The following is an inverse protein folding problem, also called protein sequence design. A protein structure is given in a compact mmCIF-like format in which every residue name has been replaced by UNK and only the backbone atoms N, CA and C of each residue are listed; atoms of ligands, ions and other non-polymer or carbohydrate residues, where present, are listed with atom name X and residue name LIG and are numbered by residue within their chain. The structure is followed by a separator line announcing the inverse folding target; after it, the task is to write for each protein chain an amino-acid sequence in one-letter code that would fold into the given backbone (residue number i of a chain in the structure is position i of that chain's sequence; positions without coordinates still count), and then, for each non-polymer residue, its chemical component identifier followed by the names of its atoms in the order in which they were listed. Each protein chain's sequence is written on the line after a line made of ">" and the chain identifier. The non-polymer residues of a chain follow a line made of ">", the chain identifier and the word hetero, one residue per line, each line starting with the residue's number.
data_IF_028082843181
#
_entry.id   IF_028082843181
#
_cell.length_a   1.000
_cell.length_b   1.000
_cell.length_c   1.000
_cell.angle_alpha   90.00
_cell.angle_beta   90.00
_cell.angle_gamma   90.00
#
_symmetry.space_group_name_H-M   'P 1'
#
loop_
_entity.id
_entity.type
_entity.pdbx_description
1 polymer ?
#
# COMPACT_ATOMS: atom_id res chain seq x y z
N UNK A 1 -60.44 -30.06 6.12
CA UNK A 1 -59.03 -30.01 6.94
C UNK A 1 -57.90 -29.94 6.14
N UNK A 2 -57.83 -28.24 5.68
CA UNK A 2 -56.55 -27.89 4.48
C UNK A 2 -55.26 -27.08 5.65
N UNK A 3 -54.27 -28.04 5.19
CA UNK A 3 -53.01 -27.30 5.92
C UNK A 3 -52.30 -26.59 5.60
N UNK A 4 -52.30 -25.06 5.64
CA UNK A 4 -51.79 -23.92 4.91
C UNK A 4 -50.40 -24.07 5.82
N UNK A 5 -48.96 -24.80 4.37
CA UNK A 5 -47.36 -24.54 5.02
C UNK A 5 -46.91 -23.02 4.61
N UNK A 6 -46.60 -22.45 5.64
CA UNK A 6 -46.07 -21.08 5.76
C UNK A 6 -44.45 -21.46 5.42
N UNK A 7 -44.06 -21.05 3.99
CA UNK A 7 -42.54 -21.25 3.70
C UNK A 7 -42.07 -19.79 4.26
N UNK A 8 -41.32 -19.54 5.72
CA UNK A 8 -40.89 -18.47 5.54
C UNK A 8 -39.60 -18.30 4.91
N UNK A 9 -39.35 -17.66 4.03
CA UNK A 9 -38.03 -17.14 2.84
C UNK A 9 -37.18 -15.98 3.84
N UNK A 10 -36.72 -17.19 4.69
CA UNK A 10 -35.20 -16.23 4.98
C UNK A 10 -34.66 -15.52 3.84
N UNK A 11 -34.48 -13.88 3.89
CA UNK A 11 -33.79 -13.23 3.01
C UNK A 11 -32.43 -12.65 3.56
N UNK A 12 -31.50 -13.55 3.77
CA UNK A 12 -29.90 -13.55 4.14
C UNK A 12 -29.54 -12.31 3.22
N UNK A 13 -29.52 -10.79 4.22
CA UNK A 13 -29.12 -10.00 3.64
C UNK A 13 -27.48 -10.26 3.80
N UNK A 14 -26.65 -10.32 3.05
CA UNK A 14 -25.78 -10.25 3.08
C UNK A 14 -25.53 -8.69 2.56
N UNK A 15 -24.49 -8.12 3.73
CA UNK A 15 -24.32 -7.12 3.62
C UNK A 15 -23.01 -6.97 2.55
N UNK A 16 -22.67 -6.38 2.07
CA UNK A 16 -21.12 -5.99 1.19
C UNK A 16 -19.96 -5.93 1.87
N UNK A 17 -19.31 -7.25 2.49
CA UNK A 17 -18.28 -6.62 3.38
C UNK A 17 -17.08 -6.20 2.54
N UNK A 18 -16.03 -5.80 2.73
CA UNK A 18 -15.08 -5.26 2.89
C UNK A 18 -14.33 -6.30 2.25
N UNK A 19 -14.23 -7.56 1.55
CA UNK A 19 -13.40 -8.41 1.27
C UNK A 19 -12.97 -7.95 0.26
N UNK A 20 -11.01 -7.43 0.33
CA UNK A 20 -10.86 -7.85 -1.27
C UNK A 20 -10.84 -8.92 -2.10
N UNK A 21 -10.97 -9.25 -3.76
CA UNK A 21 -11.19 -10.46 -4.40
C UNK A 21 -10.86 -11.18 -3.87
N UNK A 22 -10.97 -13.03 -3.91
CA UNK A 22 -9.69 -13.56 -3.97
C UNK A 22 -8.79 -13.71 -5.12
N UNK A 23 -8.77 -13.43 -6.08
CA UNK A 23 -7.85 -13.47 -7.72
C UNK A 23 -7.07 -12.18 -6.96
N UNK A 24 -7.21 -11.25 -6.27
CA UNK A 24 -6.63 -10.02 -6.33
C UNK A 24 -5.55 -10.36 -4.57
N UNK A 25 -6.27 -10.76 -3.36
CA UNK A 25 -5.70 -11.15 -2.44
C UNK A 25 -4.52 -12.53 -3.00
N UNK A 26 -4.71 -13.70 -3.67
CA UNK A 26 -4.10 -13.97 -3.96
C UNK A 26 -2.91 -13.76 -4.85
N UNK A 27 -3.08 -12.48 -5.42
CA UNK A 27 -1.69 -12.28 -6.36
C UNK A 27 -2.10 -13.10 -8.01
N UNK A 28 -3.09 -14.01 -8.15
CA UNK A 28 -3.33 -14.14 -9.42
C UNK A 28 -3.61 -13.07 -10.33
N UNK A 29 -4.47 -12.07 -10.35
CA UNK A 29 -4.60 -10.84 -10.95
C UNK A 29 -3.42 -9.87 -11.22
N UNK A 30 -2.24 -9.96 -10.80
CA UNK A 30 -0.69 -9.14 -10.68
C UNK A 30 -0.15 -10.16 -11.75
N UNK A 31 -0.60 -11.40 -11.73
CA UNK A 31 0.45 -12.44 -12.41
C UNK A 31 -0.23 -12.18 -14.18
N UNK A 32 -1.75 -12.15 -13.98
CA UNK A 32 -2.24 -12.41 -14.86
C UNK A 32 -2.50 -11.39 -15.65
N UNK A 33 -2.06 -9.85 -15.30
CA UNK A 33 -1.98 -8.52 -15.39
C UNK A 33 -3.39 -7.96 -15.50
N UNK A 34 -4.45 -8.31 -14.48
CA UNK A 34 -5.99 -8.15 -14.26
C UNK A 34 -5.69 -6.82 -13.82
N UNK A 35 -6.68 -6.02 -14.12
CA UNK A 35 -6.79 -4.60 -13.32
C UNK A 35 -7.50 -4.98 -12.02
N UNK A 36 -7.32 -4.50 -11.10
CA UNK A 36 -8.29 -4.85 -9.66
C UNK A 36 -9.39 -4.15 -9.67
N UNK A 37 -10.33 -4.22 -9.41
CA UNK A 37 -11.66 -3.35 -8.97
C UNK A 37 -11.73 -2.17 -8.29
N UNK A 38 -12.07 -1.21 -8.66
CA UNK A 38 -12.00 0.10 -7.92
C UNK A 38 -11.79 -0.11 -6.26
N UNK A 39 -13.15 -0.47 -5.64
CA UNK A 39 -12.84 -0.86 -4.24
C UNK A 39 -11.24 -1.72 -3.78
N UNK A 40 -11.22 -2.82 -4.09
CA UNK A 40 -10.22 -3.49 -4.22
C UNK A 40 -8.82 -2.56 -4.59
N UNK A 41 -8.39 -1.93 -5.55
CA UNK A 41 -7.49 -0.51 -5.60
C UNK A 41 -7.27 0.44 -4.75
N UNK A 42 -8.63 0.79 -4.62
CA UNK A 42 -8.80 2.38 -2.84
C UNK A 42 -8.38 1.57 -2.03
N UNK A 43 -9.21 0.16 -1.52
CA UNK A 43 -8.15 -0.47 -0.16
C UNK A 43 -6.55 -0.56 -0.14
N UNK A 44 -6.29 -1.37 -1.52
CA UNK A 44 -4.68 -1.43 -1.28
C UNK A 44 -3.40 -0.13 -0.88
N UNK A 45 -3.99 0.61 -1.88
CA UNK A 45 -3.48 2.10 -1.95
C UNK A 45 -3.40 2.62 -0.85
N UNK A 46 -4.78 3.06 0.12
CA UNK A 46 -4.79 3.46 1.39
C UNK A 46 -4.26 2.62 2.64
N UNK A 47 -4.09 1.30 2.07
CA UNK A 47 -3.24 0.86 3.30
C UNK A 47 -1.61 0.56 2.58
N UNK A 48 -1.28 0.58 1.55
CA UNK A 48 0.11 0.69 1.74
C UNK A 48 0.94 2.81 2.00
N UNK A 49 -0.05 3.22 1.37
CA UNK A 49 0.05 4.91 2.02
C UNK A 49 0.50 4.89 3.46
N UNK A 50 -0.65 4.08 4.24
CA UNK A 50 -0.75 4.20 5.54
C UNK A 50 0.90 3.74 6.18
N UNK A 51 1.10 2.03 5.72
CA UNK A 51 2.30 1.50 5.68
C UNK A 51 3.77 2.20 5.68
N UNK A 52 3.37 3.31 4.60
CA UNK A 52 4.89 4.03 3.99
C UNK A 52 5.07 5.10 4.45
N UNK A 53 3.42 5.76 5.07
CA UNK A 53 4.26 6.85 5.79
C UNK A 53 4.65 6.46 7.34
N UNK A 54 3.95 5.68 7.77
CA UNK A 54 4.51 5.10 9.25
C UNK A 54 5.65 4.20 9.34
N UNK A 55 6.20 3.57 8.30
CA UNK A 55 7.63 2.93 8.25
C UNK A 55 8.39 4.21 7.77
N UNK A 56 8.10 5.21 7.50
CA UNK A 56 9.39 6.16 6.91
C UNK A 56 9.17 7.14 8.02
N UNK A 57 8.14 7.18 8.91
CA UNK A 57 8.51 8.44 10.09
C UNK A 57 9.36 6.85 10.97
N UNK A 58 9.39 5.72 10.91
CA UNK A 58 10.48 4.96 11.98
C UNK A 58 12.11 4.99 11.31
N UNK A 59 12.20 5.74 9.84
CA UNK A 59 13.58 5.52 9.47
C UNK A 59 13.74 7.13 9.46
N UNK A 60 13.04 8.11 9.51
CA UNK A 60 13.24 9.39 10.05
C UNK A 60 14.21 9.43 11.54
N UNK A 61 13.79 8.59 12.66
CA UNK A 61 14.14 8.52 13.92
C UNK A 61 15.28 6.96 13.86
N UNK A 62 15.61 6.15 12.97
CA UNK A 62 16.53 5.21 13.30
C UNK A 62 17.47 4.78 12.10
N UNK A 63 17.06 5.42 11.25
CA UNK A 63 17.69 5.69 9.97
C UNK A 63 19.22 6.59 9.56
N UNK A 64 20.25 5.89 8.91
CA UNK A 64 21.08 6.53 8.39
C UNK A 64 20.73 8.29 7.51
N UNK A 65 21.61 8.62 7.48
CA UNK A 65 21.11 9.57 6.65
C UNK A 65 20.17 9.73 5.38
N UNK A 66 20.94 8.95 4.56
CA UNK A 66 20.41 8.32 3.20
C UNK A 66 18.82 7.83 3.68
N UNK A 67 18.62 7.16 4.71
CA UNK A 67 17.35 6.43 4.52
C UNK A 67 16.58 8.19 5.36
N UNK A 68 16.83 8.76 5.96
CA UNK A 68 16.16 9.92 6.42
C UNK A 68 15.23 10.89 5.64
N UNK A 69 16.72 11.47 4.42
CA UNK A 69 15.96 11.67 3.21
C UNK A 69 15.40 11.15 2.36
N UNK A 70 15.16 9.62 2.31
CA UNK A 70 13.97 9.11 1.14
C UNK A 70 13.14 9.04 2.03
N UNK A 71 13.04 8.59 3.66
CA UNK A 71 12.39 8.89 4.07
C UNK A 71 10.98 9.90 4.47
N UNK A 72 11.48 10.83 4.40
CA UNK A 72 10.91 12.49 4.71
C UNK A 72 10.47 12.97 3.31
N UNK A 73 10.94 12.64 2.05
CA UNK A 73 10.25 12.56 0.56
C UNK A 73 9.07 11.45 0.77
N UNK A 74 9.18 10.11 0.98
CA UNK A 74 7.93 9.48 1.07
C UNK A 74 7.21 9.68 2.12
N UNK A 75 6.85 10.00 3.37
CA UNK A 75 6.13 11.18 3.90
C UNK A 75 5.18 12.22 3.25
N UNK A 76 6.06 12.53 3.11
CA UNK A 76 5.84 14.21 1.74
C UNK A 76 4.41 13.07 0.49
N UNK A 77 5.12 12.51 -0.17
CA UNK A 77 4.13 11.95 -0.91
C UNK A 77 3.29 11.13 -1.08
N UNK A 78 3.46 10.48 0.14
CA UNK A 78 2.37 9.35 -0.03
C UNK A 78 1.15 9.97 1.30
N UNK A 79 1.48 11.45 1.83
CA UNK A 79 0.56 12.08 2.53
C UNK A 79 -0.43 12.88 1.66
N UNK A 80 0.71 13.51 0.47
CA UNK A 80 -0.32 13.92 -0.84
C UNK A 80 -1.01 12.71 -1.66
N UNK A 81 -0.52 11.70 -1.82
CA UNK A 81 -1.37 10.36 -2.64
C UNK A 81 -2.81 10.57 -1.30
N UNK A 82 -2.80 10.21 -0.27
CA UNK A 82 -3.91 9.89 0.69
C UNK A 82 -4.66 10.97 0.35
N UNK A 83 -4.07 12.07 0.64
CA UNK A 83 -5.14 13.32 0.80
C UNK A 83 -6.17 13.63 -0.70
N UNK A 84 -5.56 13.34 -1.59
CA UNK A 84 -6.20 13.13 -2.95
C UNK A 84 -6.75 11.75 -3.48
N UNK A 85 -6.57 10.60 -2.68
CA UNK A 85 -7.56 9.70 -3.19
C UNK A 85 -8.80 9.67 -1.74
N UNK A 86 -8.30 10.30 -0.82
CA UNK A 86 -10.02 10.57 0.10
C UNK A 86 -10.58 11.70 -0.61
N UNK A 87 -10.20 12.80 -1.12
CA UNK A 87 -10.54 13.62 -1.53
C UNK A 87 -11.94 13.16 -3.10
N UNK A 88 -10.88 11.82 -4.09
CA UNK A 88 -11.61 11.84 -4.90
C UNK A 88 -12.95 10.98 -4.44
N UNK A 89 -12.88 10.12 -3.12
CA UNK A 89 -14.06 9.01 -2.25
C UNK A 89 -14.75 10.22 -1.96
N UNK A 90 -14.37 11.04 -1.11
CA UNK A 90 -15.26 12.12 -0.12
C UNK A 90 -16.18 12.97 -1.12
N UNK A 91 -16.01 13.55 -2.49
CA UNK A 91 -16.36 14.01 -3.55
C UNK A 91 -17.36 13.47 -4.47
N UNK A 92 -17.32 11.63 -3.87
CA UNK A 92 -18.43 10.76 -4.44
C UNK A 92 -18.23 10.39 -6.36
N UNK A 93 -17.07 10.48 -6.54
CA UNK A 93 -16.39 10.45 -7.98
C UNK A 93 -15.84 9.02 -7.53
N UNK A 94 -15.59 8.67 -6.54
CA UNK A 94 -14.65 7.22 -6.55
C UNK A 94 -15.72 6.69 -5.01
N UNK A 95 -16.61 5.77 -5.46
CA UNK A 95 -17.50 4.79 -4.82
C UNK A 95 -16.62 3.55 -4.12
N UNK A 96 -15.93 4.20 -2.85
CA UNK A 96 -15.55 3.04 -2.10
C UNK A 96 -15.11 3.56 -0.38
N UNK A 97 -14.68 2.51 0.30
CA UNK A 97 -14.32 2.64 1.63
C UNK A 97 -12.86 3.02 1.57
N UNK A 98 -12.66 3.73 2.32
CA UNK A 98 -11.32 4.08 2.73
C UNK A 98 -11.00 2.88 4.38
N UNK A 99 -10.07 1.94 3.96
CA UNK A 99 -9.39 1.45 5.64
C UNK A 99 -9.14 3.02 6.73
N UNK A 100 -9.45 2.53 7.82
CA UNK A 100 -9.13 3.67 9.09
C UNK A 100 -6.91 2.90 9.72
N UNK A 101 -7.20 1.40 9.12
CA UNK A 101 -6.17 0.59 9.86
C UNK A 101 -5.05 -0.30 9.06
N UNK A 102 -4.38 -0.66 9.24
CA UNK A 102 -3.05 -1.31 8.31
C UNK A 102 -4.12 -2.88 8.67
N UNK A 103 -3.81 -3.73 7.59
CA UNK A 103 -4.06 -5.01 7.37
C UNK A 103 -2.99 -5.53 8.64
N UNK A 104 -3.32 -6.50 8.81
CA UNK A 104 -2.56 -7.67 9.60
C UNK A 104 -0.90 -7.86 9.05
N UNK A 105 -0.65 -7.96 7.69
CA UNK A 105 0.37 -8.04 7.11
C UNK A 105 1.06 -7.12 7.21
N UNK A 106 0.93 -6.11 6.69
CA UNK A 106 1.37 -4.85 6.60
C UNK A 106 1.54 -4.30 8.38
N UNK A 107 0.98 -4.32 9.06
CA UNK A 107 0.72 -4.41 11.02
C UNK A 107 2.39 -5.49 11.56
N UNK A 108 2.46 -6.72 10.95
CA UNK A 108 3.40 -7.18 11.41
C UNK A 108 4.89 -6.71 10.81
N UNK A 109 4.65 -6.58 8.97
CA UNK A 109 6.16 -5.53 8.59
C UNK A 109 6.63 -3.96 9.63
N UNK A 110 5.52 -3.58 9.99
CA UNK A 110 5.60 -2.24 10.62
C UNK A 110 6.28 -2.65 12.11
N UNK A 111 5.48 -3.76 12.40
CA UNK A 111 6.01 -4.34 14.15
C UNK A 111 7.52 -5.00 13.86
N UNK A 112 7.82 -5.40 13.22
CA UNK A 112 9.30 -5.70 12.60
C UNK A 112 10.19 -4.77 12.68
N UNK A 113 10.04 -3.68 11.57
CA UNK A 113 10.61 -2.52 11.74
C UNK A 113 11.07 -1.84 13.32
N UNK A 114 9.46 -1.75 13.81
CA UNK A 114 9.91 -1.41 15.16
C UNK A 114 10.74 -1.50 16.01
N UNK A 115 10.83 -3.45 15.84
CA UNK A 115 12.07 -3.80 16.77
C UNK A 115 13.30 -3.85 16.45
N UNK A 116 13.40 -3.48 15.09
CA UNK A 116 14.98 -3.54 14.48
C UNK A 116 15.79 -2.16 14.85
N UNK A 117 17.26 -2.35 14.80
CA UNK A 117 17.82 -1.12 15.18
C UNK A 117 19.14 -1.45 14.55
N UNK A 118 19.95 -0.22 14.14
CA UNK A 118 20.99 -0.08 13.10
C UNK A 118 20.99 -0.86 11.98
N UNK A 119 22.06 -2.01 11.47
CA UNK A 119 21.78 -2.49 10.44
C UNK A 119 20.69 -3.26 10.35
N UNK A 120 20.10 -3.76 10.88
CA UNK A 120 19.40 -5.07 10.60
C UNK A 120 17.58 -3.69 10.51
N UNK A 121 17.53 -2.67 11.06
CA UNK A 121 17.01 -1.70 10.64
C UNK A 121 17.11 -1.36 9.47
N UNK A 122 18.53 -1.05 8.73
CA UNK A 122 18.41 -0.23 7.59
C UNK A 122 17.89 -1.86 6.35
N UNK A 123 18.50 -2.62 6.77
CA UNK A 123 18.37 -4.22 5.31
C UNK A 123 16.45 -3.88 5.90
N UNK A 124 16.30 -4.13 6.81
CA UNK A 124 14.72 -4.45 6.63
C UNK A 124 13.85 -3.35 6.47
N UNK A 125 14.18 -2.12 6.67
CA UNK A 125 13.58 -1.20 6.22
C UNK A 125 14.31 -1.17 4.31
N UNK A 126 14.93 -0.96 3.73
CA UNK A 126 15.22 -0.88 2.20
C UNK A 126 14.96 -1.73 1.45
N UNK A 127 15.00 -3.47 2.13
CA UNK A 127 14.02 -4.17 1.15
C UNK A 127 12.79 -4.58 1.26
N UNK A 128 11.99 -4.20 2.40
CA UNK A 128 10.82 -3.76 2.36
C UNK A 128 10.37 -2.33 1.62
N UNK A 129 11.31 -1.60 1.46
CA UNK A 129 10.46 0.18 0.38
C UNK A 129 10.77 -0.73 -1.05
N UNK A 130 11.62 -1.64 -1.57
CA UNK A 130 12.03 -1.95 -2.56
C UNK A 130 10.47 -3.08 -3.24
N UNK A 131 10.44 -3.93 -1.98
CA UNK A 131 9.33 -5.48 -2.36
C UNK A 131 7.70 -4.11 -2.72
N UNK A 132 7.71 -2.79 -1.56
CA UNK A 132 6.44 -2.12 -1.38
C UNK A 132 6.09 -1.21 -2.62
N UNK A 133 7.14 -0.42 -3.37
CA UNK A 133 7.35 0.31 -4.54
C UNK A 133 6.83 -0.65 -6.05
N UNK A 134 7.30 -2.13 -5.86
CA UNK A 134 7.57 -2.92 -6.96
C UNK A 134 5.78 -3.25 -6.68
N UNK A 135 5.48 -3.43 -5.83
CA UNK A 135 3.68 -3.74 -5.63
C UNK A 135 3.12 -2.85 -6.00
N UNK A 136 3.36 -1.84 -5.50
CA UNK A 136 2.95 -0.31 -5.69
C UNK A 136 2.90 -0.11 -7.69
N UNK A 137 3.77 -0.21 -8.11
CA UNK A 137 3.94 0.20 -9.72
C UNK A 137 3.48 -0.61 -10.34
N UNK A 138 3.11 -2.17 -9.85
CA UNK A 138 2.41 -3.30 -10.84
C UNK A 138 0.99 -2.77 -10.75
N UNK A 139 0.24 -2.42 -9.57
CA UNK A 139 -1.09 -1.82 -8.54
C UNK A 139 -1.57 -0.81 -9.56
N UNK A 140 -0.62 0.21 -10.03
CA UNK A 140 -0.83 1.40 -10.56
C UNK A 140 -1.11 1.52 -11.83
N UNK A 141 0.04 0.66 -12.36
CA UNK A 141 -0.08 0.13 -14.10
C UNK A 141 -1.42 -0.83 -14.23
N UNK A 142 -1.75 -1.36 -13.53
CA UNK A 142 -2.39 -2.57 -13.81
C UNK A 142 -4.22 -1.66 -13.94
N UNK A 143 -4.16 -0.60 -12.96
CA UNK A 143 -5.37 -0.01 -12.70
C UNK A 143 -5.12 1.02 -13.68
N UNK A 144 -4.39 2.01 -14.01
CA UNK A 144 -3.99 2.70 -15.71
C UNK A 144 -4.61 2.45 -16.37
N UNK A 145 -4.48 1.40 -17.09
CA UNK A 145 -4.47 0.39 -17.86
C UNK A 145 -6.21 0.12 -17.94
N UNK A 146 -6.70 -0.95 -17.22
CA UNK A 146 -7.63 -1.50 -17.12
C UNK A 146 -8.77 -0.74 -16.26
N UNK A 147 -8.59 -0.12 -15.74
CA UNK A 147 -9.10 0.27 -14.03
C UNK A 147 -10.98 0.93 -14.65
N UNK A 148 -11.56 0.51 -13.65
CA UNK A 148 -13.42 0.48 -14.07
C UNK A 148 -13.70 2.27 -13.93
N UNK A 149 -13.39 3.16 -12.95
CA UNK A 149 -13.44 4.32 -12.85
C UNK A 149 -12.43 5.43 -13.60
N UNK A 150 -13.11 6.19 -14.22
CA UNK A 150 -12.59 6.79 -15.40
C UNK A 150 -11.28 7.99 -14.20
N UNK A 151 -12.11 8.48 -13.49
CA UNK A 151 -10.83 9.60 -12.41
C UNK A 151 -10.17 8.95 -11.77
N UNK A 152 -10.59 7.94 -11.30
CA UNK A 152 -9.30 7.14 -10.25
C UNK A 152 -8.10 6.28 -11.40
N UNK A 153 -8.53 6.26 -13.02
CA UNK A 153 -7.90 5.81 -13.40
C UNK A 153 -6.82 6.81 -13.80
N UNK A 154 -7.27 8.17 -14.30
CA UNK A 154 -6.47 9.36 -14.53
C UNK A 154 -5.89 9.45 -13.89
N UNK A 155 -5.98 9.41 -12.17
CA UNK A 155 -5.45 9.55 -11.17
C UNK A 155 -4.21 8.79 -10.85
N UNK A 156 -4.33 7.09 -11.14
CA UNK A 156 -3.11 6.53 -11.09
C UNK A 156 -2.25 6.94 -12.01
N UNK A 157 -2.30 6.77 -12.97
CA UNK A 157 -1.80 7.32 -14.65
C UNK A 157 -0.49 8.50 -13.97
N UNK A 158 -1.55 9.59 -13.62
CA UNK A 158 -0.46 10.88 -13.23
C UNK A 158 0.41 10.16 -12.03
N UNK A 159 0.03 9.43 -10.97
CA UNK A 159 0.26 9.07 -9.59
C UNK A 159 1.98 8.37 -10.01
N UNK A 160 1.93 7.52 -11.08
CA UNK A 160 2.55 5.98 -11.28
C UNK A 160 4.02 6.48 -11.84
N UNK A 161 4.27 7.93 -12.25
CA UNK A 161 5.46 8.63 -12.44
C UNK A 161 6.51 8.82 -10.97
N UNK A 162 5.24 9.14 -10.01
CA UNK A 162 6.08 9.34 -8.78
C UNK A 162 6.74 7.99 -8.29
N UNK A 163 5.76 6.84 -8.24
CA UNK A 163 5.94 5.24 -7.88
C UNK A 163 7.29 4.85 -8.28
N UNK A 164 7.00 5.47 -9.60
CA UNK A 164 8.50 4.55 -10.47
C UNK A 164 9.87 5.20 -9.53
N UNK A 165 9.72 6.56 -9.81
CA UNK A 165 10.91 7.13 -9.32
C UNK A 165 11.23 6.93 -7.59
N UNK A 166 9.98 6.85 -6.68
CA UNK A 166 10.24 6.16 -5.27
C UNK A 166 11.33 4.60 -5.77
N UNK A 167 10.78 3.61 -6.25
CA UNK A 167 11.05 2.29 -6.57
C UNK A 167 13.00 2.80 -6.86
N UNK A 168 12.93 3.68 -8.01
CA UNK A 168 14.27 3.56 -8.03
C UNK A 168 15.17 4.24 -7.08
N UNK A 169 14.44 4.76 -6.49
CA UNK A 169 15.90 5.25 -4.99
C UNK A 169 15.43 4.29 -3.96
N UNK A 170 14.82 3.97 -3.75
CA UNK A 170 14.62 2.57 -3.02
C UNK A 170 15.64 1.79 -3.65
N UNK A 171 15.49 1.36 -4.54
CA UNK A 171 16.97 0.22 -4.98
C UNK A 171 18.14 0.77 -5.05
N UNK A 172 18.53 2.21 -5.08
CA UNK A 172 19.65 2.91 -4.74
C UNK A 172 19.97 2.79 -3.38
N UNK A 173 19.28 2.58 -2.40
CA UNK A 173 19.14 2.67 -0.83
C UNK A 173 19.40 0.87 -0.72
N UNK A 174 19.28 0.24 -1.31
CA UNK A 174 19.34 -1.21 -1.06
C UNK A 174 20.37 -1.84 -1.72
N UNK A 175 21.16 -0.93 -2.39
CA UNK A 175 22.35 -1.29 -2.86
C UNK A 175 23.52 -0.87 -2.14
N UNK A 176 23.25 0.06 -1.38
CA UNK A 176 24.63 1.11 -0.55
C UNK A 176 24.71 -0.06 0.69
N UNK A 177 25.82 -0.54 0.59
CA UNK A 177 25.90 -1.19 2.05
C UNK A 177 26.16 -0.25 3.32
N UNK A 178 24.94 -0.76 4.03
CA UNK A 178 25.43 -0.10 6.00
C UNK A 178 27.04 0.54 6.35
N UNK A 179 27.19 1.92 6.34
CA UNK A 179 27.98 2.33 6.86
C UNK A 179 28.75 0.88 7.72
N UNK A 180 29.96 0.55 7.50
CA UNK A 180 30.46 -0.18 8.58
C UNK A 180 31.04 1.20 9.60
N UNK A 181 30.64 0.60 11.17
CA UNK A 181 31.05 1.38 12.03
C UNK A 181 32.50 1.43 11.98
N UNK A 182 33.71 2.08 11.94
CA UNK A 182 34.56 2.73 11.75
C UNK A 182 35.77 1.72 13.16
N UNK A 183 35.96 0.18 13.16
CA UNK A 183 36.77 0.20 14.19
C UNK A 183 37.30 1.30 14.57
N UNK A 184 37.31 1.88 15.44
CA UNK A 184 38.43 2.89 16.21
C UNK A 184 39.38 2.48 16.80
N UNK A 185 40.46 2.42 15.69
CA UNK A 185 42.02 2.63 15.67
C UNK A 185 42.23 2.84 17.36
N UNK A 186 42.62 1.97 17.95
CA UNK A 186 43.28 2.42 19.44
C UNK A 186 44.66 2.77 19.34
#
# INVERSE_FOLDING_TARGET
>A
MRRTVLAIACILLATPGLAQSVGEKAGINSVLGVSPSTVDFVKQVAISDMFEIESSKLAQQKGNEAEKTFASQMVTDHTKTSTELKGLVSSGKVKAELPSTLDSSHQSKLDKLKGANGNDFSSEFNSMQVSAHKDAVDLFERYAKGGDNADLKGWAGKTLRALKHHLEMAQDLDKKPAPTVGEGKK
#
